data_IF_770228505075
#
_entry.id   IF_770228505075
#
_cell.length_a   1.000
_cell.length_b   1.000
_cell.length_c   1.000
_cell.angle_alpha   90.00
_cell.angle_beta   90.00
_cell.angle_gamma   90.00
#
_symmetry.space_group_name_H-M   'P 1'
#
loop_
_entity.id
_entity.type
_entity.pdbx_description
1 polymer ?
#
# COMPACT_ATOMS: atom_id res chain seq x y z
N UNK A 1 -1.87 12.46 2.31
CA UNK A 1 -1.36 12.66 1.62
C UNK A 1 -2.06 13.32 0.20
N UNK A 2 -1.63 14.24 -0.45
CA UNK A 2 -2.88 14.54 -1.55
C UNK A 2 -2.54 13.98 -3.01
N UNK A 3 -3.14 12.91 -3.26
CA UNK A 3 -3.29 11.77 -4.16
C UNK A 3 -3.52 12.64 -5.31
N UNK A 4 -2.90 12.89 -6.74
CA UNK A 4 -3.83 13.12 -7.65
C UNK A 4 -4.66 12.15 -8.07
N UNK A 5 -5.93 12.94 -8.91
CA UNK A 5 -7.32 11.86 -9.00
C UNK A 5 -7.11 10.80 -9.61
N UNK A 6 -6.04 11.33 -10.77
CA UNK A 6 -6.04 10.28 -11.23
C UNK A 6 -5.76 8.91 -11.04
N UNK A 7 -4.51 9.19 -9.75
CA UNK A 7 -4.10 7.69 -9.16
C UNK A 7 -5.12 7.28 -8.06
N UNK A 8 -6.23 8.02 -7.57
CA UNK A 8 -7.22 7.82 -6.92
C UNK A 8 -7.84 6.20 -7.50
N UNK A 9 -8.35 7.18 -8.93
CA UNK A 9 -8.94 6.58 -9.67
C UNK A 9 -8.36 4.81 -10.36
N UNK A 10 -7.29 5.02 -10.86
CA UNK A 10 -6.74 3.59 -10.99
C UNK A 10 -6.60 2.70 -9.80
N UNK A 11 -6.00 3.13 -8.54
CA UNK A 11 -6.24 2.62 -7.26
C UNK A 11 -7.70 2.11 -6.44
N UNK A 12 -8.52 2.80 -6.95
CA UNK A 12 -9.98 2.21 -7.07
C UNK A 12 -10.41 0.88 -8.37
N UNK A 13 -10.14 1.35 -9.18
CA UNK A 13 -10.65 0.41 -10.99
C UNK A 13 -9.53 -0.82 -10.37
N UNK A 14 -8.14 -0.77 -10.17
CA UNK A 14 -7.45 -1.97 -9.56
C UNK A 14 -7.75 -2.90 -8.43
N UNK A 15 -8.53 -2.21 -7.55
CA UNK A 15 -9.18 -3.40 -6.60
C UNK A 15 -10.51 -3.65 -6.95
N UNK A 16 -11.44 -2.68 -7.81
CA UNK A 16 -12.38 -3.66 -8.53
C UNK A 16 -12.63 -4.74 -9.57
N UNK A 17 -11.44 -4.73 -10.23
CA UNK A 17 -10.92 -5.64 -11.06
C UNK A 17 -10.33 -7.00 -10.54
N UNK A 18 -9.25 -6.68 -9.12
CA UNK A 18 -9.01 -8.05 -8.64
C UNK A 18 -10.06 -8.83 -7.89
N UNK A 19 -10.97 -8.19 -7.23
CA UNK A 19 -12.32 -8.49 -6.58
C UNK A 19 -13.18 -9.21 -7.81
N UNK A 20 -12.76 -9.37 -8.93
CA UNK A 20 -13.68 -9.94 -10.30
C UNK A 20 -13.16 -11.44 -10.10
N UNK A 21 -11.66 -11.32 -9.66
CA UNK A 21 -10.51 -12.49 -10.02
C UNK A 21 -10.35 -13.19 -8.69
N UNK A 22 -11.03 -12.91 -7.76
CA UNK A 22 -11.14 -13.26 -6.43
C UNK A 22 -9.88 -12.85 -5.12
N UNK A 23 -9.46 -11.69 -5.87
CA UNK A 23 -8.03 -10.90 -4.79
C UNK A 23 -9.14 -10.03 -3.57
N UNK A 24 -9.14 -9.95 -2.46
CA UNK A 24 -8.89 -9.07 -1.53
C UNK A 24 -9.28 -7.45 -2.35
N UNK A 25 -10.04 -6.83 -2.43
CA UNK A 25 -10.03 -5.41 -2.78
C UNK A 25 -9.00 -4.31 -1.88
N UNK A 26 -9.09 -4.85 -0.86
CA UNK A 26 -8.07 -3.65 0.01
C UNK A 26 -6.55 -4.51 -0.49
N UNK A 27 -6.72 -5.62 -1.06
CA UNK A 27 -5.09 -6.10 -1.36
C UNK A 27 -4.47 -5.49 -2.50
N UNK A 28 -5.73 -5.50 -3.40
CA UNK A 28 -5.59 -4.97 -4.77
C UNK A 28 -5.32 -3.32 -5.20
N UNK A 29 -5.58 -2.77 -3.92
CA UNK A 29 -5.68 -0.89 -3.87
C UNK A 29 -4.30 -0.98 -3.48
N UNK A 30 -3.80 -1.68 -2.30
CA UNK A 30 -2.52 -1.64 -1.36
C UNK A 30 -1.50 -1.66 -2.44
N UNK A 31 -1.51 -2.64 -2.98
CA UNK A 31 -0.55 -3.02 -4.26
C UNK A 31 -0.39 -1.84 -5.17
N UNK A 32 -1.93 -1.36 -6.19
CA UNK A 32 -1.44 -0.32 -7.12
C UNK A 32 -1.01 0.64 -6.24
N UNK A 33 -1.58 1.04 -5.34
CA UNK A 33 -0.56 2.24 -4.29
C UNK A 33 0.88 2.33 -4.11
N UNK A 34 1.41 1.26 -3.55
CA UNK A 34 2.57 0.91 -3.93
C UNK A 34 3.42 0.78 -4.97
N UNK A 35 2.57 0.54 -6.07
CA UNK A 35 3.34 0.39 -7.56
C UNK A 35 3.15 2.09 -8.24
N UNK A 36 2.52 2.49 -7.92
CA UNK A 36 2.53 3.97 -7.80
C UNK A 36 3.20 5.17 -7.41
N UNK A 37 3.87 4.56 -6.40
CA UNK A 37 4.41 5.45 -5.39
C UNK A 37 5.97 5.49 -5.68
N UNK A 38 6.00 6.54 -5.89
CA UNK A 38 7.83 6.56 -6.54
C UNK A 38 8.63 6.28 -4.85
N UNK A 39 7.74 6.94 -3.82
CA UNK A 39 8.51 6.36 -2.33
C UNK A 39 8.02 5.03 -1.69
N UNK A 40 8.83 4.68 -0.83
CA UNK A 40 8.80 3.45 0.28
C UNK A 40 7.42 4.02 1.05
N UNK A 41 6.65 3.59 1.13
CA UNK A 41 5.24 4.12 2.25
C UNK A 41 5.01 3.19 3.29
N UNK A 42 4.72 3.44 4.93
CA UNK A 42 4.28 3.23 5.83
C UNK A 42 3.03 2.62 5.81
N UNK A 43 2.49 1.77 7.01
CA UNK A 43 1.37 1.49 7.11
C UNK A 43 0.26 2.40 7.17
N UNK A 44 0.66 3.52 7.56
CA UNK A 44 -0.43 4.63 8.35
C UNK A 44 -0.81 5.68 7.08
N UNK A 45 0.73 5.43 6.19
CA UNK A 45 0.33 6.42 4.79
C UNK A 45 -0.81 5.83 3.92
N UNK A 46 -0.38 4.47 3.95
CA UNK A 46 -1.35 3.56 2.85
C UNK A 46 -2.50 3.63 3.44
N UNK A 47 -2.85 3.56 4.54
CA UNK A 47 -4.22 3.80 5.36
C UNK A 47 -5.13 5.20 5.04
N UNK A 48 -4.12 6.35 5.42
CA UNK A 48 -4.80 7.71 4.69
C UNK A 48 -5.22 7.92 3.43
N UNK A 49 -3.82 6.93 2.58
CA UNK A 49 -4.48 7.32 1.15
C UNK A 49 -5.67 6.66 0.65
N UNK A 50 -6.01 5.67 1.10
CA UNK A 50 -7.14 4.50 0.81
C UNK A 50 -7.79 4.74 1.29
N UNK A 51 -8.19 5.17 2.21
CA UNK A 51 -9.14 5.32 3.75
C UNK A 51 -9.83 4.01 3.94
N UNK A 52 -8.60 3.51 4.56
CA UNK A 52 -9.06 2.37 5.34
C UNK A 52 -7.93 2.16 6.40
N UNK A 53 -8.55 1.29 7.72
CA UNK A 53 -7.87 1.10 8.73
C UNK A 53 -6.35 0.44 9.00
N UNK A 54 -5.42 0.94 9.80
CA UNK A 54 -3.97 0.33 9.37
C UNK A 54 -4.41 -0.93 9.72
N UNK A 55 -5.02 -1.72 10.75
CA UNK A 55 -5.69 -3.12 10.75
C UNK A 55 -5.57 -4.11 8.98
N UNK A 56 -6.36 -3.33 8.14
CA UNK A 56 -6.70 -3.42 7.01
C UNK A 56 -5.30 -3.88 6.01
N UNK A 57 -4.82 -2.67 6.00
CA UNK A 57 -3.51 -2.17 5.30
C UNK A 57 -2.67 -3.20 6.08
N UNK A 58 -2.60 -3.71 7.20
CA UNK A 58 -1.16 -4.47 7.64
C UNK A 58 -1.69 -6.16 7.32
N UNK A 59 -3.32 -6.08 7.41
CA UNK A 59 -3.33 -7.49 6.86
C UNK A 59 -3.21 -8.00 5.28
N UNK A 60 -3.36 -6.27 4.69
CA UNK A 60 -2.89 -6.70 2.74
C UNK A 60 -1.71 -6.70 2.37
N UNK A 61 -0.85 -6.02 3.61
CA UNK A 61 0.05 -6.14 3.34
C UNK A 61 1.11 -7.17 3.65
N UNK A 62 0.96 -7.93 4.59
CA UNK A 62 1.05 -9.59 4.80
C UNK A 62 0.78 -10.76 3.33
N UNK A 63 -0.27 -10.94 3.32
CA UNK A 63 -0.73 -11.01 2.13
C UNK A 63 0.29 -10.89 0.69
N UNK A 64 0.57 -9.87 0.39
CA UNK A 64 1.25 -9.32 -0.34
C UNK A 64 2.31 -9.67 -0.50
N UNK A 65 2.90 -10.09 0.95
CA UNK A 65 4.11 -10.34 1.49
C UNK A 65 4.95 -11.56 0.86
N UNK A 66 2.96 -13.06 1.56
CA UNK A 66 2.98 -14.09 1.20
C UNK A 66 2.84 -14.32 -0.84
N UNK A 67 2.45 -13.79 -1.40
CA UNK A 67 2.95 -13.42 -3.10
C UNK A 67 4.37 -13.15 -3.12
N UNK A 68 5.15 -12.52 -1.98
CA UNK A 68 6.08 -12.17 -2.80
C UNK A 68 6.13 -11.04 -4.01
N UNK A 69 5.07 -9.79 -3.31
CA UNK A 69 4.80 -9.09 -4.59
C UNK A 69 5.91 -7.61 -3.88
N UNK A 70 5.86 -7.60 -2.35
CA UNK A 70 6.39 -6.41 -1.46
C UNK A 70 7.33 -7.00 -1.02
N UNK A 71 8.32 -5.85 -0.48
CA UNK A 71 9.87 -5.96 0.07
C UNK A 71 9.56 -5.15 1.26
N UNK A 72 10.00 -5.40 2.58
CA UNK A 72 10.13 -5.35 3.47
C UNK A 72 11.41 -3.85 3.11
N UNK A 73 11.63 -2.82 3.19
CA UNK A 73 12.40 -2.00 3.44
C UNK A 73 12.69 -1.29 4.74
N UNK A 74 13.81 -1.62 5.43
CA UNK A 74 14.24 -0.85 6.99
C UNK A 74 14.75 0.44 6.57
N UNK A 75 14.33 1.20 6.97
CA UNK A 75 15.13 2.41 6.68
C UNK A 75 15.62 2.78 7.82
N UNK A 76 17.17 2.95 8.45
CA UNK A 76 17.65 3.79 9.44
C UNK A 76 17.03 4.82 9.78
N UNK A 77 17.18 4.92 10.79
CA UNK A 77 16.26 6.28 11.81
C UNK A 77 17.14 7.05 11.66
N UNK A 78 17.59 8.21 10.96
CA UNK A 78 18.48 9.29 10.66
C UNK A 78 17.46 10.59 10.73
N UNK A 79 17.10 11.50 11.48
CA UNK A 79 16.17 12.89 11.55
C UNK A 79 15.20 13.22 11.40
N UNK A 80 14.33 12.87 12.52
CA UNK A 80 12.48 13.60 12.22
C UNK A 80 11.49 12.88 11.54
N UNK A 81 11.24 12.20 12.41
CA UNK A 81 9.57 11.72 12.30
C UNK A 81 9.06 10.73 11.52
N UNK A 82 8.40 9.12 12.79
CA UNK A 82 7.10 8.94 12.21
C UNK A 82 7.59 6.80 11.25
N UNK A 83 7.63 6.15 12.78
CA UNK A 83 6.95 4.69 12.13
C UNK A 83 8.15 4.07 11.65
N UNK A 84 8.91 2.85 12.01
CA UNK A 84 10.39 2.26 11.49
C UNK A 84 9.80 1.52 10.23
N UNK A 85 8.93 0.98 9.78
CA UNK A 85 8.87 -0.41 8.49
C UNK A 85 7.96 0.47 7.29
N UNK A 86 8.84 0.84 5.95
CA UNK A 86 8.47 1.25 4.93
C UNK A 86 8.57 0.08 4.19
N UNK A 87 7.80 -0.21 3.19
CA UNK A 87 7.54 -0.97 1.92
C UNK A 87 7.82 -0.56 0.54
N UNK A 88 8.30 -1.54 -0.16
CA UNK A 88 8.60 -1.02 -1.75
C UNK A 88 7.98 -2.09 -2.58
N UNK A 89 7.54 -1.98 -3.54
CA UNK A 89 7.05 -3.32 -4.55
C UNK A 89 8.88 -3.87 -4.91
N UNK A 90 8.87 -5.11 -5.35
CA UNK A 90 10.20 -5.90 -5.78
C UNK A 90 10.16 -6.54 -7.14
#
# INVERSE_FOLDING_TARGET
MNIPPLVQAFVLHFGEMGSRWGINRTVGQIYALLYVSEKPLNADEIGEAIGCSRSNVSMGLKELQSWRLVKLQHFPATAANTSPRRKTCG
#
